data_IF_277833223665
#
_entry.id   IF_277833223665
#
_cell.length_a   1.000
_cell.length_b   1.000
_cell.length_c   1.000
_cell.angle_alpha   90.00
_cell.angle_beta   90.00
_cell.angle_gamma   90.00
#
_symmetry.space_group_name_H-M   'P 1'
#
loop_
_entity.id
_entity.type
_entity.pdbx_description
1 polymer ?
#
# COMPACT_ATOMS: atom_id res chain seq x y z
N UNK A 1 26.67 9.56 -3.40
CA UNK A 1 25.62 9.13 -2.38
C UNK A 1 25.86 8.15 -1.71
N UNK A 2 25.83 8.34 -0.47
CA UNK A 2 25.86 7.16 0.47
C UNK A 2 24.72 6.68 1.25
N UNK A 3 24.29 5.57 1.14
CA UNK A 3 22.93 5.39 2.09
C UNK A 3 23.28 3.96 2.32
N UNK A 4 22.45 3.58 3.50
CA UNK A 4 22.66 2.55 4.66
C UNK A 4 21.58 1.27 3.38
N UNK A 5 20.94 1.95 2.47
CA UNK A 5 19.76 1.16 1.95
C UNK A 5 19.02 1.65 0.64
N UNK A 6 19.43 1.70 -0.31
CA UNK A 6 18.80 1.31 -1.59
C UNK A 6 17.50 0.59 -2.06
N UNK A 7 16.44 1.35 -2.08
CA UNK A 7 15.10 0.93 -2.47
C UNK A 7 15.04 1.19 -3.61
N UNK A 8 14.51 0.12 -4.85
CA UNK A 8 14.12 0.33 -5.80
C UNK A 8 13.28 0.19 -6.38
N UNK A 9 12.19 1.04 -6.70
CA UNK A 9 10.80 0.61 -6.78
C UNK A 9 10.40 1.45 -5.85
N UNK A 10 8.90 2.47 -5.66
CA UNK A 10 8.47 3.55 -5.26
C UNK A 10 6.86 3.16 -5.28
N UNK A 11 6.47 1.41 -5.65
CA UNK A 11 5.32 0.78 -5.74
C UNK A 11 5.03 0.87 -4.09
N UNK A 12 4.08 0.15 -3.72
CA UNK A 12 3.48 0.03 -2.31
C UNK A 12 4.68 -0.82 -1.33
N UNK A 13 5.15 -1.82 -1.92
CA UNK A 13 6.13 -2.68 -1.35
C UNK A 13 7.10 -2.14 -1.27
N UNK A 14 8.01 -1.38 -1.92
CA UNK A 14 9.22 -0.52 -1.84
C UNK A 14 8.95 0.57 -0.50
N UNK A 15 8.09 1.50 -1.02
CA UNK A 15 7.83 2.77 0.01
C UNK A 15 7.40 2.00 1.01
N UNK A 16 6.96 1.33 1.30
CA UNK A 16 6.38 0.60 3.02
C UNK A 16 7.72 0.00 3.38
N UNK A 17 8.85 -0.43 2.45
CA UNK A 17 10.04 -1.31 3.18
C UNK A 17 11.18 0.08 3.24
N UNK A 18 11.30 0.84 2.09
CA UNK A 18 11.73 2.37 2.98
C UNK A 18 11.10 2.79 4.00
N UNK A 19 9.92 2.74 4.74
CA UNK A 19 9.48 3.25 5.64
C UNK A 19 9.59 2.73 6.89
N UNK A 20 9.80 1.68 7.07
CA UNK A 20 10.44 1.10 8.08
C UNK A 20 11.51 0.92 8.19
N UNK A 21 12.73 0.85 7.53
CA UNK A 21 13.77 0.69 7.10
C UNK A 21 14.16 2.47 7.85
N UNK A 22 13.91 3.07 7.46
CA UNK A 22 14.19 4.81 7.92
C UNK A 22 13.88 4.68 9.79
N UNK A 23 12.43 3.93 9.87
CA UNK A 23 11.73 4.19 11.13
C UNK A 23 12.63 3.49 12.20
N UNK A 24 13.46 2.23 11.98
CA UNK A 24 14.60 1.66 12.67
C UNK A 24 15.30 2.72 12.22
N UNK A 25 15.90 3.84 11.97
CA UNK A 25 17.24 4.44 12.03
C UNK A 25 18.07 4.21 10.88
N UNK A 26 17.68 3.57 9.80
CA UNK A 26 18.76 3.55 8.77
C UNK A 26 18.71 4.69 7.91
N UNK A 27 19.78 4.83 7.35
CA UNK A 27 19.84 6.22 5.84
C UNK A 27 19.07 5.48 4.44
N UNK A 28 17.91 5.80 4.07
CA UNK A 28 17.14 5.07 2.99
C UNK A 28 17.04 6.16 1.85
N UNK A 29 17.46 5.50 0.73
CA UNK A 29 17.08 6.00 -0.64
C UNK A 29 16.05 4.96 -0.77
N UNK A 30 15.11 5.97 -1.53
CA UNK A 30 14.30 5.40 -2.70
C UNK A 30 13.86 5.61 -3.54
N UNK A 31 14.25 5.17 -4.93
CA UNK A 31 14.61 5.09 -6.53
C UNK A 31 13.29 4.50 -7.38
N UNK A 32 13.36 5.56 -8.19
CA UNK A 32 12.19 5.10 -9.00
C UNK A 32 11.62 5.99 -10.32
N UNK A 33 11.95 5.28 -11.85
CA UNK A 33 11.81 5.51 -13.29
C UNK A 33 10.51 6.50 -13.21
N UNK A 34 9.45 6.50 -12.18
CA UNK A 34 8.53 7.51 -12.58
C UNK A 34 8.94 8.39 -11.36
N UNK A 35 8.41 9.51 -11.91
CA UNK A 35 7.69 10.80 -11.39
C UNK A 35 6.17 10.70 -10.39
N UNK A 36 6.35 10.85 -9.67
CA UNK A 36 4.90 10.23 -8.38
C UNK A 36 3.84 11.88 -8.30
N UNK A 37 2.46 11.56 -8.30
CA UNK A 37 1.88 10.77 -8.29
C UNK A 37 2.10 9.72 -10.08
N UNK A 38 1.63 8.75 -9.81
CA UNK A 38 1.70 7.87 -11.21
C UNK A 38 0.98 6.55 -11.27
N UNK A 39 0.43 6.10 -12.03
CA UNK A 39 -0.83 5.22 -12.15
C UNK A 39 -0.30 4.29 -12.96
N UNK A 40 -0.62 2.68 -11.93
CA UNK A 40 -0.37 1.54 -12.56
C UNK A 40 -1.93 0.63 -12.68
N UNK A 41 -1.76 0.08 -14.10
CA UNK A 41 -2.69 -1.03 -14.39
C UNK A 41 -2.89 -1.69 -12.87
N UNK A 42 -3.97 -1.84 -12.06
CA UNK A 42 -4.26 -2.61 -11.00
C UNK A 42 -6.08 -2.44 -10.92
N UNK A 43 -5.99 -4.17 -10.48
CA UNK A 43 -7.51 -4.66 -10.25
C UNK A 43 -8.37 -2.97 -8.91
N UNK A 44 -7.54 -3.23 -8.27
CA UNK A 44 -7.22 -1.68 -7.14
C UNK A 44 -8.00 -2.33 -5.63
N UNK A 45 -8.39 -3.52 -5.75
CA UNK A 45 -8.88 -4.01 -4.61
C UNK A 45 -7.87 -4.07 -3.53
N UNK A 46 -8.00 -3.74 -2.31
CA UNK A 46 -7.35 -3.93 -1.15
C UNK A 46 -7.80 -5.45 -0.05
N UNK A 47 -7.48 -5.97 -0.08
CA UNK A 47 -8.18 -7.22 0.86
C UNK A 47 -8.02 -6.49 3.13
N UNK A 48 -8.34 -7.83 3.54
CA UNK A 48 -8.48 -7.25 5.00
C UNK A 48 -6.77 -6.87 5.50
N UNK A 49 -5.64 -8.01 4.92
CA UNK A 49 -4.84 -8.06 5.02
C UNK A 49 -3.52 -6.87 4.72
N UNK A 50 -4.47 -6.23 3.73
CA UNK A 50 -3.83 -5.00 3.08
C UNK A 50 -4.04 -3.90 4.12
N UNK A 51 -5.49 -3.69 4.46
CA UNK A 51 -6.30 -2.90 5.52
C UNK A 51 -5.06 -2.99 6.65
N UNK A 52 -4.68 -4.05 7.20
CA UNK A 52 -3.96 -4.19 8.50
C UNK A 52 -2.19 -3.45 8.57
N UNK A 53 -1.98 -3.54 7.29
CA UNK A 53 -0.53 -3.58 7.21
C UNK A 53 -0.74 -1.99 7.03
N UNK A 54 -1.66 -1.34 6.32
CA UNK A 54 -1.50 0.17 6.34
C UNK A 54 -1.86 0.56 7.28
N UNK A 55 -2.87 0.02 7.70
CA UNK A 55 -2.82 0.50 9.65
C UNK A 55 -1.48 0.57 10.29
N UNK A 56 -0.78 -0.32 10.37
CA UNK A 56 0.43 -0.77 11.06
C UNK A 56 1.38 0.46 10.66
N UNK A 57 1.86 0.76 9.03
CA UNK A 57 2.50 1.62 8.71
C UNK A 57 1.64 3.33 8.93
N UNK A 58 0.54 3.31 9.68
CA UNK A 58 0.29 4.76 9.87
C UNK A 58 -0.55 5.72 8.56
N UNK A 59 -1.34 4.50 7.76
CA UNK A 59 -1.85 5.41 6.52
C UNK A 59 -3.54 4.96 6.48
N UNK A 60 -4.15 4.45 7.79
CA UNK A 60 -5.53 3.91 8.43
C UNK A 60 -6.41 5.36 8.22
N UNK A 61 -6.13 6.64 8.67
CA UNK A 61 -6.73 7.77 8.22
C UNK A 61 -7.14 8.09 6.51
N UNK A 62 -5.79 7.61 5.68
CA UNK A 62 -6.22 7.74 4.29
C UNK A 62 -7.01 6.65 4.30
N UNK A 63 -7.11 5.31 4.56
CA UNK A 63 -8.10 4.25 4.40
C UNK A 63 -9.61 4.72 4.62
N UNK A 64 -9.90 5.03 5.67
CA UNK A 64 -11.10 4.99 6.63
C UNK A 64 -12.35 6.13 5.63
N UNK A 65 -12.09 6.77 5.03
CA UNK A 65 -12.84 7.67 3.91
C UNK A 65 -13.00 6.67 3.19
N UNK A 66 -12.46 5.68 2.59
CA UNK A 66 -12.70 4.66 1.87
C UNK A 66 -13.89 3.91 1.64
N UNK A 67 -14.63 3.47 0.40
CA UNK A 67 -15.32 2.32 0.48
C UNK A 67 -15.20 1.22 1.34
N UNK A 68 -16.27 0.26 2.11
CA UNK A 68 -15.51 -0.53 2.47
C UNK A 68 -16.34 -1.56 1.96
N UNK A 69 -16.04 -2.98 1.97
CA UNK A 69 -16.16 -4.52 1.27
C UNK A 69 -16.59 -5.37 2.48
N UNK A 70 -17.84 -5.98 2.07
CA UNK A 70 -17.79 -7.24 2.95
C UNK A 70 -17.32 -8.54 2.89
N UNK A 71 -16.40 -8.75 1.26
CA UNK A 71 -16.27 -10.01 1.13
C UNK A 71 -15.81 -9.90 -0.53
N UNK A 72 -15.97 -10.94 -0.79
CA UNK A 72 -15.84 -11.62 -2.46
C UNK A 72 -17.05 -12.17 -3.19
N UNK A 73 -17.05 -11.83 -4.38
CA UNK A 73 -18.28 -12.50 -5.08
C UNK A 73 -17.43 -13.20 -6.16
N UNK A 74 -17.64 -14.30 -6.32
CA UNK A 74 -17.06 -14.91 -7.23
C UNK A 74 -17.98 -15.74 -8.32
N UNK A 75 -17.96 -15.63 -9.58
CA UNK A 75 -18.90 -16.07 -10.42
C UNK A 75 -18.34 -16.87 -11.75
N UNK A 76 -18.60 -17.93 -12.05
CA UNK A 76 -18.33 -18.67 -13.28
C UNK A 76 -19.13 -19.98 -13.25
N UNK A 77 -18.90 -20.81 -14.41
CA UNK A 77 -19.62 -21.91 -15.13
C UNK A 77 -20.82 -21.86 -14.50
N UNK A 78 -21.38 -20.94 -14.02
CA UNK A 78 -23.13 -20.99 -14.45
C UNK A 78 -23.24 -20.59 -12.80
N UNK A 79 -22.52 -20.59 -11.67
CA UNK A 79 -22.40 -20.84 -10.19
C UNK A 79 -21.85 -19.10 -9.92
N UNK A 80 -22.66 -18.90 -8.35
CA UNK A 80 -22.16 -17.73 -7.85
C UNK A 80 -21.68 -18.11 -6.19
N UNK A 81 -20.36 -18.16 -5.67
CA UNK A 81 -19.81 -18.30 -4.46
C UNK A 81 -19.68 -16.62 -3.69
N UNK A 82 -20.33 -16.33 -2.69
CA UNK A 82 -20.13 -15.32 -1.64
C UNK A 82 -19.09 -15.74 -0.86
N UNK A 83 -18.09 -14.58 -0.58
CA UNK A 83 -16.99 -15.35 0.27
C UNK A 83 -17.20 -14.22 1.18
N UNK A 84 -17.27 -14.01 2.69
CA UNK A 84 -17.25 -12.93 3.69
C UNK A 84 -15.50 -12.83 3.93
N UNK A 85 -15.46 -11.71 4.03
CA UNK A 85 -14.09 -11.84 4.85
C UNK A 85 -14.33 -12.60 6.36
N UNK A 86 -13.21 -13.57 6.91
CA UNK A 86 -13.90 -14.41 8.12
C UNK A 86 -13.78 -13.41 9.35
N UNK A 87 -12.63 -11.95 9.61
CA UNK A 87 -12.40 -11.61 10.36
C UNK A 87 -11.49 -12.18 11.25
N UNK A 88 -11.32 -12.15 12.71
CA UNK A 88 -10.18 -12.90 13.48
C UNK A 88 -9.11 -11.83 13.83
N UNK A 89 -8.25 -12.33 13.49
CA UNK A 89 -6.72 -11.23 13.58
C UNK A 89 -6.64 -9.99 12.85
N UNK A 90 -7.56 -10.11 11.74
CA UNK A 90 -7.24 -9.72 10.40
C UNK A 90 -8.54 -8.74 10.40
N UNK A 91 -9.04 -7.14 10.08
CA UNK A 91 -10.19 -6.45 9.59
C UNK A 91 -11.20 -7.07 8.97
N UNK A 92 -12.48 -7.05 9.54
CA UNK A 92 -13.62 -7.98 8.71
C UNK A 92 -13.73 -7.01 7.41
N UNK A 93 -13.06 -6.57 6.59
CA UNK A 93 -14.15 -5.05 5.66
C UNK A 93 -12.10 -5.53 4.83
N UNK A 94 -12.15 -5.29 3.61
CA UNK A 94 -11.75 -4.96 2.37
C UNK A 94 -12.12 -3.53 2.05
N UNK A 95 -11.18 -2.81 0.99
CA UNK A 95 -11.46 -1.74 0.23
C UNK A 95 -11.20 -1.99 -0.82
N UNK A 96 -10.75 -0.30 -1.84
CA UNK A 96 -10.21 -0.36 -3.29
C UNK A 96 -9.84 1.06 -3.21
N UNK A 97 -8.76 1.47 -3.79
CA UNK A 97 -8.25 2.27 -3.78
C UNK A 97 -7.32 2.32 -4.87
N UNK A 98 -7.68 3.62 -6.30
CA UNK A 98 -6.98 4.03 -7.22
C UNK A 98 -5.18 3.93 -6.94
N UNK A 99 -4.35 3.21 -8.01
CA UNK A 99 -3.09 2.89 -7.69
C UNK A 99 -2.57 4.33 -7.91
N UNK A 100 -2.79 5.26 -8.48
CA UNK A 100 -2.42 6.89 -8.56
C UNK A 100 -2.50 7.02 -7.03
N UNK A 101 -3.58 6.77 -6.38
CA UNK A 101 -3.36 7.88 -5.24
C UNK A 101 -2.88 6.75 -3.60
N UNK A 102 -3.61 5.43 -3.79
CA UNK A 102 -2.61 4.48 -2.70
C UNK A 102 -1.32 4.73 -2.97
N UNK A 103 -0.10 4.39 -3.78
CA UNK A 103 0.98 4.08 -4.53
C UNK A 103 1.93 5.69 -3.81
N UNK A 104 1.13 6.51 -4.29
CA UNK A 104 1.76 8.43 -3.49
C UNK A 104 1.42 8.26 -2.00
N UNK A 105 0.20 7.72 -1.83
CA UNK A 105 -0.09 7.93 -0.22
C UNK A 105 1.04 7.04 0.60
N UNK A 106 1.64 6.12 0.11
CA UNK A 106 2.31 5.30 1.01
C UNK A 106 3.97 5.51 0.70
N UNK A 107 4.05 6.49 -0.39
CA UNK A 107 5.17 6.63 -0.72
C UNK A 107 5.77 8.21 0.22
N UNK A 108 4.35 8.95 -0.23
CA UNK A 108 4.52 10.30 1.03
C UNK A 108 4.77 9.58 2.88
N UNK A 109 4.00 8.20 3.31
CA UNK A 109 4.47 8.09 4.58
C UNK A 109 5.70 7.52 4.90
N UNK A 110 6.78 7.02 3.59
CA UNK A 110 8.03 6.94 3.32
C UNK A 110 9.11 8.25 3.82
N UNK A 111 8.53 9.11 2.94
CA UNK A 111 8.82 10.66 3.22
C UNK A 111 8.86 11.36 4.64
N UNK A 112 7.77 11.31 4.74
CA UNK A 112 7.91 11.71 6.33
C UNK A 112 8.86 10.50 7.14
N UNK A 113 8.78 9.51 7.10
CA UNK A 113 9.89 9.10 8.05
C UNK A 113 11.63 9.46 7.31
N UNK A 114 11.80 10.02 6.64
CA UNK A 114 13.15 10.30 6.71
C UNK A 114 13.81 10.27 5.54
N UNK A 115 12.64 9.28 4.19
CA UNK A 115 13.22 8.72 2.95
C UNK A 115 13.67 9.69 2.41
N UNK A 116 15.14 9.45 1.48
CA UNK A 116 15.26 10.17 0.63
C UNK A 116 15.05 9.85 -0.87
N UNK A 117 14.11 10.70 -1.39
CA UNK A 117 13.41 10.44 -2.97
C UNK A 117 14.30 10.54 -4.10
N UNK A 118 14.70 9.88 -4.93
CA UNK A 118 14.95 9.52 -6.45
C UNK A 118 13.83 9.14 -7.84
N UNK A 119 13.57 10.12 -8.25
CA UNK A 119 12.64 10.15 -9.52
C UNK A 119 13.19 10.29 -10.73
N UNK A 120 12.80 9.76 -11.82
CA UNK A 120 12.81 9.67 -13.48
C UNK A 120 13.66 8.99 -13.59
#
# INVERSE_FOLDING_TARGET
>A
MQTDVLVVGAGPAGSAAAAWAARAGLDVTLADAETFPRDKPCGDGLTPRAIAELDALGASQWITIRARNAGLRAAGFGQTLYLPWPGGSLPNYGSAAPRLQLDDAIRKVALEAGVTPVEG
#
